data_IF_254458079945
#
_entry.id   IF_254458079945
#
_cell.length_a   1.000
_cell.length_b   1.000
_cell.length_c   1.000
_cell.angle_alpha   90.00
_cell.angle_beta   90.00
_cell.angle_gamma   90.00
#
_symmetry.space_group_name_H-M   'P 1'
#
loop_
_entity.id
_entity.type
_entity.pdbx_description
1 polymer ?
#
# COMPACT_ATOMS: atom_id res chain seq x y z
N UNK A 1 35.25 -86.64 -82.71
CA UNK A 1 34.50 -86.12 -83.75
C UNK A 1 32.52 -86.95 -83.40
N UNK A 2 32.34 -85.33 -83.33
CA UNK A 2 30.32 -85.36 -83.33
C UNK A 2 29.96 -85.47 -81.95
N UNK A 3 29.48 -84.60 -81.45
CA UNK A 3 27.98 -84.46 -81.13
C UNK A 3 27.27 -85.17 -80.30
N UNK A 4 26.95 -84.67 -79.01
CA UNK A 4 25.23 -85.15 -78.52
C UNK A 4 25.41 -84.11 -77.55
N UNK A 5 24.02 -83.64 -77.29
CA UNK A 5 23.20 -82.88 -76.35
C UNK A 5 23.82 -83.47 -74.67
N UNK A 6 24.00 -82.40 -73.86
CA UNK A 6 23.69 -82.65 -72.74
C UNK A 6 23.29 -81.24 -71.90
N UNK A 7 21.87 -81.65 -71.15
CA UNK A 7 21.55 -80.34 -69.88
C UNK A 7 22.42 -80.16 -68.60
N UNK A 8 22.89 -79.02 -68.53
CA UNK A 8 23.47 -78.61 -67.25
C UNK A 8 22.32 -78.01 -66.23
N UNK A 9 21.94 -77.94 -65.51
CA UNK A 9 21.46 -77.33 -64.70
C UNK A 9 22.33 -76.19 -63.97
N UNK A 10 21.15 -75.03 -63.62
CA UNK A 10 21.84 -74.14 -63.28
C UNK A 10 22.47 -73.90 -61.15
N UNK A 11 23.53 -73.40 -60.98
CA UNK A 11 24.05 -73.65 -59.70
C UNK A 11 23.55 -72.51 -59.00
N UNK A 12 23.36 -72.40 -57.85
CA UNK A 12 22.85 -71.38 -57.08
C UNK A 12 23.63 -70.70 -56.12
N UNK A 13 24.49 -69.38 -56.51
CA UNK A 13 25.48 -69.10 -55.35
C UNK A 13 24.69 -69.20 -53.95
N UNK A 14 25.36 -69.71 -52.95
CA UNK A 14 25.06 -69.13 -51.50
C UNK A 14 25.44 -68.18 -51.10
N UNK A 15 24.91 -66.85 -50.51
CA UNK A 15 25.70 -65.39 -50.23
C UNK A 15 25.03 -65.92 -49.00
N UNK A 16 26.39 -66.12 -48.01
CA UNK A 16 26.63 -65.66 -46.17
C UNK A 16 25.59 -64.55 -45.91
N UNK A 17 24.90 -64.51 -45.52
CA UNK A 17 24.40 -63.81 -44.44
C UNK A 17 24.68 -63.56 -43.34
N UNK A 18 25.72 -62.18 -42.91
CA UNK A 18 25.75 -61.96 -41.94
C UNK A 18 25.22 -61.53 -41.05
N UNK A 19 24.54 -62.26 -40.03
CA UNK A 19 23.40 -61.90 -38.90
C UNK A 19 24.66 -60.62 -38.59
N UNK A 20 24.43 -59.17 -38.40
CA UNK A 20 24.59 -58.57 -37.54
C UNK A 20 23.87 -58.31 -36.13
N UNK A 21 24.73 -58.88 -35.15
CA UNK A 21 24.71 -59.33 -33.62
C UNK A 21 24.34 -57.18 -33.26
N UNK A 22 23.24 -56.43 -33.12
CA UNK A 22 23.16 -55.45 -32.62
C UNK A 22 23.69 -55.76 -30.98
N UNK A 23 24.70 -55.19 -30.58
CA UNK A 23 25.31 -55.36 -29.18
C UNK A 23 24.43 -54.76 -28.05
N UNK A 24 24.67 -55.37 -27.22
CA UNK A 24 23.55 -54.52 -25.62
C UNK A 24 24.14 -53.44 -25.62
N UNK A 25 23.75 -52.37 -24.92
CA UNK A 25 23.99 -51.14 -24.47
C UNK A 25 24.68 -51.04 -24.04
N UNK A 26 26.28 -50.29 -23.85
CA UNK A 26 26.99 -49.64 -22.99
C UNK A 26 26.59 -49.11 -21.66
N UNK A 27 27.03 -49.89 -20.65
CA UNK A 27 26.82 -50.31 -19.13
C UNK A 27 28.06 -49.04 -18.08
N UNK A 28 27.21 -48.37 -17.53
CA UNK A 28 28.52 -47.56 -16.17
C UNK A 28 27.96 -48.05 -15.30
N UNK A 29 29.03 -49.00 -14.01
CA UNK A 29 29.14 -49.41 -12.78
C UNK A 29 28.61 -48.15 -11.76
N UNK A 30 27.85 -48.04 -11.30
CA UNK A 30 27.51 -46.70 -10.02
C UNK A 30 27.92 -47.74 -8.61
N UNK A 31 28.82 -47.09 -8.00
CA UNK A 31 29.15 -48.10 -7.30
C UNK A 31 29.90 -47.03 -5.74
N UNK A 32 29.18 -47.64 -4.61
CA UNK A 32 29.56 -46.69 -3.43
C UNK A 32 29.40 -47.20 -2.12
N UNK A 33 29.77 -46.85 -0.83
CA UNK A 33 29.21 -47.71 0.25
C UNK A 33 28.46 -46.49 1.10
N UNK A 34 27.39 -46.70 1.16
CA UNK A 34 26.42 -45.60 1.63
C UNK A 34 26.17 -45.87 3.05
N UNK A 35 26.05 -44.35 4.06
CA UNK A 35 25.77 -44.31 5.39
C UNK A 35 24.63 -43.46 5.76
N UNK A 36 23.62 -44.09 6.57
CA UNK A 36 22.80 -43.15 7.74
C UNK A 36 23.78 -41.98 8.32
N UNK A 37 22.29 -41.01 8.60
CA UNK A 37 23.39 -39.59 9.13
C UNK A 37 24.00 -39.69 10.78
N UNK A 38 24.11 -41.21 11.12
CA UNK A 38 24.12 -41.42 12.42
C UNK A 38 25.87 -42.30 12.17
N UNK A 39 26.39 -42.21 11.04
CA UNK A 39 27.38 -42.56 10.83
C UNK A 39 27.32 -44.22 10.56
N UNK A 40 26.35 -44.79 10.49
CA UNK A 40 26.35 -46.49 10.39
C UNK A 40 25.98 -46.74 9.10
N UNK A 41 26.30 -48.06 8.53
CA UNK A 41 26.09 -48.81 6.94
C UNK A 41 24.42 -48.56 6.83
N UNK A 42 24.13 -47.84 5.56
CA UNK A 42 22.78 -48.09 5.01
C UNK A 42 22.34 -49.18 5.02
N UNK A 43 20.99 -50.13 5.29
CA UNK A 43 20.87 -51.12 4.84
C UNK A 43 19.35 -51.12 4.42
N UNK A 44 18.94 -51.64 3.40
CA UNK A 44 17.71 -51.42 2.85
C UNK A 44 17.71 -51.59 1.68
N UNK A 45 16.48 -50.71 0.58
CA UNK A 45 15.97 -51.06 -0.55
C UNK A 45 16.66 -49.92 -1.60
N UNK A 46 17.12 -49.77 -2.86
CA UNK A 46 16.79 -48.50 -3.51
C UNK A 46 16.78 -49.13 -4.91
N UNK A 47 15.56 -48.21 -4.96
CA UNK A 47 14.78 -48.23 -6.27
C UNK A 47 14.76 -47.36 -7.06
N UNK A 48 15.43 -47.41 -8.33
CA UNK A 48 15.98 -46.82 -9.57
C UNK A 48 14.54 -46.67 -10.74
N UNK A 49 14.22 -45.66 -10.96
CA UNK A 49 13.32 -45.54 -11.90
C UNK A 49 13.85 -44.50 -13.11
N UNK A 50 13.31 -44.87 -14.26
CA UNK A 50 13.66 -44.07 -15.57
C UNK A 50 12.63 -43.92 -16.38
N UNK A 51 12.47 -42.59 -16.84
CA UNK A 51 11.56 -42.51 -18.44
C UNK A 51 12.19 -43.09 -19.80
N UNK A 52 11.53 -43.48 -20.99
CA UNK A 52 11.96 -44.26 -21.71
C UNK A 52 12.74 -43.12 -22.60
N UNK A 53 14.28 -43.46 -23.16
CA UNK A 53 14.84 -42.63 -23.78
C UNK A 53 15.77 -43.42 -25.17
N UNK A 54 16.80 -42.68 -26.10
CA UNK A 54 17.97 -43.33 -26.25
C UNK A 54 18.99 -43.16 -26.46
N UNK A 55 19.63 -44.20 -26.25
CA UNK A 55 21.40 -44.11 -25.82
C UNK A 55 21.68 -43.57 -27.12
N UNK A 56 23.10 -43.59 -26.92
CA UNK A 56 24.41 -42.89 -27.61
C UNK A 56 24.46 -43.81 -28.74
N UNK A 57 24.22 -45.48 -28.70
CA UNK A 57 24.38 -46.38 -29.79
C UNK A 57 22.70 -46.57 -30.45
N UNK A 58 22.34 -45.51 -30.38
CA UNK A 58 20.95 -45.83 -30.77
C UNK A 58 19.53 -46.79 -29.96
N UNK A 59 20.21 -47.50 -29.08
CA UNK A 59 19.60 -48.72 -28.39
C UNK A 59 18.16 -48.05 -28.05
N UNK A 60 17.13 -48.28 -27.92
CA UNK A 60 15.98 -48.22 -27.15
C UNK A 60 15.69 -48.17 -25.60
N UNK A 61 15.67 -47.50 -24.98
CA UNK A 61 15.11 -48.00 -23.50
C UNK A 61 13.96 -47.78 -22.96
N UNK A 62 13.04 -48.69 -22.91
CA UNK A 62 11.56 -48.31 -22.30
C UNK A 62 12.10 -48.12 -20.99
N UNK A 63 10.94 -47.24 -20.63
CA UNK A 63 10.34 -46.99 -19.53
C UNK A 63 10.27 -47.72 -18.32
N UNK A 64 10.90 -47.86 -16.97
CA UNK A 64 10.64 -49.11 -16.62
C UNK A 64 11.27 -48.47 -15.06
N UNK A 65 11.59 -49.60 -13.97
CA UNK A 65 12.43 -49.57 -12.83
C UNK A 65 13.37 -50.88 -12.67
N UNK A 66 14.12 -50.60 -11.72
CA UNK A 66 14.60 -52.05 -10.71
C UNK A 66 14.90 -51.31 -9.63
N UNK A 67 15.00 -52.86 -8.45
CA UNK A 67 15.23 -52.11 -7.41
C UNK A 67 16.05 -53.32 -6.62
N UNK A 68 17.27 -52.70 -5.67
CA UNK A 68 18.58 -53.47 -5.68
C UNK A 68 18.51 -53.09 -4.04
N UNK A 69 18.68 -54.23 -3.53
CA UNK A 69 18.90 -54.58 -1.90
C UNK A 69 20.27 -53.92 -1.82
N UNK A 70 20.40 -53.25 -0.82
CA UNK A 70 21.77 -52.48 -0.02
C UNK A 70 21.90 -52.78 1.20
N UNK A 71 23.20 -53.89 1.63
CA UNK A 71 23.37 -54.72 2.20
C UNK A 71 24.70 -54.02 3.08
N UNK A 72 24.66 -54.00 4.36
CA UNK A 72 26.41 -53.26 4.94
C UNK A 72 27.03 -52.13 3.65
N UNK A 73 25.92 -51.05 3.42
CA UNK A 73 25.82 -49.77 2.82
C UNK A 73 26.42 -50.03 1.28
N UNK A 74 26.88 -51.14 0.90
CA UNK A 74 27.14 -51.92 -0.91
C UNK A 74 26.13 -51.10 -1.32
N UNK A 75 26.10 -50.32 -2.49
CA UNK A 75 25.25 -49.71 -3.28
C UNK A 75 26.44 -50.60 -4.89
N UNK A 76 25.38 -51.37 -5.86
CA UNK A 76 26.28 -51.45 -7.01
C UNK A 76 25.03 -51.84 -8.00
N UNK A 77 25.34 -51.44 -8.96
CA UNK A 77 24.32 -51.10 -10.20
C UNK A 77 24.81 -50.90 -11.40
N UNK A 78 24.40 -51.57 -12.65
CA UNK A 78 25.21 -51.01 -14.04
C UNK A 78 23.85 -50.41 -15.01
N UNK A 79 24.10 -48.81 -15.24
CA UNK A 79 23.01 -48.75 -15.69
C UNK A 79 23.73 -47.88 -17.51
N UNK A 80 23.05 -47.79 -18.21
CA UNK A 80 23.07 -47.22 -19.67
C UNK A 80 23.25 -45.42 -19.16
N UNK A 81 24.62 -45.04 -19.86
CA UNK A 81 24.67 -43.85 -19.66
C UNK A 81 23.77 -42.75 -20.18
N UNK A 82 23.48 -41.87 -19.47
CA UNK A 82 22.63 -40.42 -19.81
C UNK A 82 22.90 -39.32 -20.15
N UNK A 83 24.19 -39.06 -20.12
CA UNK A 83 24.94 -37.96 -20.51
C UNK A 83 24.98 -37.74 -22.10
N UNK A 84 25.45 -38.78 -22.69
CA UNK A 84 25.62 -38.58 -24.00
C UNK A 84 24.22 -39.43 -24.58
N UNK A 85 23.21 -39.59 -24.00
CA UNK A 85 21.85 -40.23 -24.46
C UNK A 85 21.65 -39.53 -26.33
N UNK A 86 20.83 -39.85 -27.31
CA UNK A 86 20.58 -39.17 -28.03
C UNK A 86 19.45 -38.10 -27.20
N UNK A 87 18.21 -38.94 -26.44
CA UNK A 87 17.27 -38.30 -26.29
C UNK A 87 17.42 -38.24 -24.84
N UNK A 88 17.12 -37.00 -24.03
CA UNK A 88 17.75 -36.15 -22.54
C UNK A 88 17.24 -37.52 -21.57
N UNK A 89 17.82 -37.87 -20.92
CA UNK A 89 17.35 -39.09 -19.44
C UNK A 89 18.27 -38.46 -18.34
N UNK A 90 17.29 -38.89 -17.02
CA UNK A 90 17.88 -39.27 -15.81
C UNK A 90 17.08 -40.01 -15.66
N UNK A 91 18.14 -40.50 -13.94
CA UNK A 91 17.72 -41.77 -13.06
C UNK A 91 16.63 -41.19 -11.94
N UNK A 92 15.71 -41.36 -11.46
CA UNK A 92 15.14 -41.42 -9.95
C UNK A 92 15.41 -42.42 -9.17
N UNK A 93 16.16 -41.92 -8.29
CA UNK A 93 16.80 -43.00 -7.11
C UNK A 93 15.93 -42.97 -5.49
N UNK A 94 15.12 -43.85 -5.28
CA UNK A 94 14.42 -43.32 -3.79
C UNK A 94 15.05 -44.88 -2.98
N UNK A 95 15.54 -44.31 -1.85
CA UNK A 95 16.08 -45.00 -0.41
C UNK A 95 14.88 -45.43 0.18
N UNK A 96 14.55 -46.69 0.45
CA UNK A 96 13.39 -47.18 1.60
C UNK A 96 14.61 -48.38 3.10
N UNK A 97 14.31 -47.82 4.23
CA UNK A 97 14.63 -48.35 5.00
C UNK A 97 13.84 -48.69 5.72
N UNK A 98 13.63 -50.04 6.26
CA UNK A 98 12.35 -50.39 7.23
C UNK A 98 11.07 -49.53 7.16
N UNK A 99 9.98 -49.55 5.73
CA UNK A 99 8.65 -48.96 5.88
C UNK A 99 8.79 -47.42 5.53
N UNK A 100 9.56 -46.73 5.43
CA UNK A 100 9.20 -44.83 5.00
C UNK A 100 10.19 -45.02 3.40
N UNK A 101 9.63 -44.28 2.84
CA UNK A 101 10.84 -43.56 1.79
C UNK A 101 11.09 -42.31 2.51
N UNK A 102 12.92 -42.25 2.52
CA UNK A 102 13.47 -41.34 3.16
C UNK A 102 14.07 -40.59 1.91
N UNK A 103 14.38 -40.72 1.37
CA UNK A 103 14.83 -39.96 0.18
C UNK A 103 14.87 -40.20 -1.50
N UNK A 104 14.55 -39.04 -1.98
CA UNK A 104 14.46 -38.75 -3.36
C UNK A 104 16.11 -38.31 -4.09
N UNK A 105 16.55 -38.58 -5.25
CA UNK A 105 18.07 -38.32 -5.63
C UNK A 105 17.52 -38.56 -7.46
N UNK A 106 18.48 -37.80 -8.02
CA UNK A 106 18.30 -38.10 -9.49
C UNK A 106 19.67 -37.68 -10.14
N UNK A 107 20.00 -38.86 -10.75
CA UNK A 107 21.47 -39.04 -11.19
C UNK A 107 21.37 -38.92 -12.69
N UNK A 108 22.46 -38.50 -13.31
CA UNK A 108 22.68 -38.63 -14.56
C UNK A 108 23.91 -39.02 -15.08
N UNK A 109 23.93 -40.28 -15.27
CA UNK A 109 25.23 -41.21 -15.55
C UNK A 109 26.53 -40.79 -17.01
N UNK A 110 27.43 -40.70 -16.29
CA UNK A 110 28.38 -40.43 -17.59
C UNK A 110 28.77 -42.05 -17.86
N UNK A 111 29.30 -41.83 -19.80
CA UNK A 111 29.94 -43.15 -19.76
C UNK A 111 31.50 -43.51 -19.22
N UNK A 112 31.13 -44.49 -18.58
CA UNK A 112 32.51 -44.67 -17.98
C UNK A 112 32.90 -46.27 -17.88
N UNK A 113 34.05 -46.48 -18.17
CA UNK A 113 34.75 -48.10 -18.06
C UNK A 113 35.51 -48.11 -16.98
N UNK A 114 35.11 -47.45 -15.55
CA UNK A 114 36.26 -47.62 -14.22
C UNK A 114 34.60 -47.64 -13.07
N UNK A 115 34.11 -47.78 -12.48
CA UNK A 115 32.98 -47.78 -11.54
C UNK A 115 33.13 -46.27 -10.66
N UNK A 116 32.06 -45.61 -11.06
CA UNK A 116 31.67 -44.04 -10.54
C UNK A 116 31.13 -43.98 -8.87
N UNK A 117 31.46 -43.16 -8.40
CA UNK A 117 30.55 -42.81 -6.68
C UNK A 117 29.22 -41.98 -7.11
N UNK A 118 28.54 -42.45 -6.02
CA UNK A 118 27.22 -41.80 -5.99
C UNK A 118 27.24 -40.50 -6.04
N UNK A 119 28.19 -39.87 -5.46
CA UNK A 119 28.47 -38.37 -5.25
C UNK A 119 29.12 -37.92 -7.35
N UNK A 120 29.23 -38.51 -7.69
CA UNK A 120 29.71 -38.13 -9.14
C UNK A 120 28.70 -37.96 -10.38
N UNK A 121 27.51 -38.72 -9.78
CA UNK A 121 26.61 -38.92 -10.91
C UNK A 121 25.00 -38.36 -10.30
N UNK A 122 24.96 -37.87 -9.02
CA UNK A 122 23.95 -36.94 -8.69
C UNK A 122 24.07 -35.59 -9.14
N UNK A 123 23.03 -35.38 -9.69
CA UNK A 123 22.73 -33.38 -9.80
C UNK A 123 21.64 -33.24 -9.21
N UNK A 124 21.82 -31.89 -8.60
CA UNK A 124 20.86 -31.05 -8.04
C UNK A 124 19.66 -30.54 -8.74
N UNK A 125 18.74 -31.22 -8.58
CA UNK A 125 17.19 -31.24 -9.39
C UNK A 125 16.59 -32.36 -9.34
N UNK A 126 15.42 -31.80 -8.33
CA UNK A 126 13.96 -32.61 -8.17
C UNK A 126 13.94 -33.69 -9.50
N UNK A 127 13.34 -34.20 -9.85
CA UNK A 127 12.90 -34.84 -11.47
C UNK A 127 12.19 -33.69 -12.08
N UNK A 128 12.95 -33.79 -13.40
CA UNK A 128 12.55 -32.66 -14.61
C UNK A 128 13.68 -31.55 -14.88
N UNK A 129 15.16 -31.75 -14.51
CA UNK A 129 15.78 -31.21 -15.22
C UNK A 129 16.91 -31.88 -16.32
N UNK A 130 16.11 -31.78 -17.44
CA UNK A 130 17.11 -31.94 -18.54
C UNK A 130 18.42 -31.57 -18.91
N UNK A 131 18.99 -31.99 -18.64
CA UNK A 131 20.63 -31.67 -19.20
C UNK A 131 20.78 -32.58 -20.81
N UNK A 132 20.79 -31.74 -22.12
CA UNK A 132 21.67 -32.15 -23.10
C UNK A 132 22.21 -30.60 -23.69
N UNK A 133 23.78 -30.92 -24.06
CA UNK A 133 24.27 -29.43 -24.76
C UNK A 133 25.77 -29.17 -23.93
N UNK A 134 26.73 -29.76 -24.58
CA UNK A 134 28.11 -30.05 -23.75
C UNK A 134 28.01 -28.02 -23.26
N UNK A 135 29.05 -28.46 -22.22
CA UNK A 135 29.61 -26.94 -22.16
C UNK A 135 29.83 -26.63 -20.64
N UNK A 136 31.08 -27.25 -19.85
CA UNK A 136 32.02 -27.26 -18.81
C UNK A 136 31.61 -27.20 -17.35
N UNK A 137 31.43 -27.59 -16.28
CA UNK A 137 31.44 -27.76 -15.06
C UNK A 137 31.59 -26.50 -14.19
N UNK A 138 30.41 -25.67 -14.74
CA UNK A 138 30.43 -24.23 -13.95
C UNK A 138 29.92 -24.77 -12.49
N UNK A 139 30.01 -25.00 -11.38
CA UNK A 139 29.15 -24.13 -10.63
C UNK A 139 28.83 -22.59 -11.07
N UNK A 140 27.41 -22.42 -11.02
CA UNK A 140 27.10 -21.03 -11.16
C UNK A 140 27.02 -20.35 -9.92
N UNK A 141 28.20 -19.85 -9.15
CA UNK A 141 28.30 -19.12 -8.37
C UNK A 141 27.38 -17.58 -8.54
N UNK A 142 27.04 -17.36 -8.87
CA UNK A 142 26.51 -16.29 -9.86
C UNK A 142 26.13 -16.10 -11.11
N UNK A 143 24.79 -16.02 -11.16
CA UNK A 143 23.92 -16.00 -12.87
C UNK A 143 23.56 -14.34 -12.94
N UNK A 144 24.15 -13.96 -14.10
CA UNK A 144 23.98 -12.48 -14.34
C UNK A 144 22.55 -12.05 -14.70
N UNK A 145 22.41 -11.24 -14.82
CA UNK A 145 21.16 -10.33 -15.18
C UNK A 145 20.85 -10.31 -16.56
N UNK A 146 21.88 -10.12 -17.43
CA UNK A 146 21.65 -10.44 -18.82
C UNK A 146 21.24 -12.01 -18.88
N UNK A 147 22.04 -12.74 -18.31
CA UNK A 147 21.40 -14.51 -18.95
C UNK A 147 20.46 -14.95 -18.41
N UNK A 148 19.45 -14.57 -17.59
CA UNK A 148 17.95 -14.37 -17.28
C UNK A 148 16.89 -13.74 -17.81
N UNK A 149 16.34 -14.07 -19.11
CA UNK A 149 15.62 -13.63 -20.28
C UNK A 149 14.41 -13.14 -19.13
N UNK A 150 14.21 -11.26 -19.38
CA UNK A 150 13.37 -10.73 -18.84
C UNK A 150 13.68 -9.91 -17.50
N UNK A 151 15.12 -10.54 -17.28
CA UNK A 151 14.81 -10.01 -15.55
C UNK A 151 15.28 -7.95 -15.73
N UNK A 152 16.59 -7.83 -17.15
CA UNK A 152 16.69 -6.70 -17.06
C UNK A 152 15.70 -5.25 -16.95
N UNK A 153 14.78 -5.76 -17.84
CA UNK A 153 12.97 -5.36 -18.19
C UNK A 153 12.44 -5.24 -16.79
N UNK A 154 12.66 -6.19 -16.32
CA UNK A 154 11.49 -6.26 -14.81
C UNK A 154 12.40 -5.27 -13.65
N UNK A 155 13.22 -5.32 -13.96
CA UNK A 155 14.51 -4.23 -13.08
C UNK A 155 14.66 -2.95 -13.26
N UNK A 156 14.23 -2.94 -14.78
CA UNK A 156 13.54 -1.05 -15.10
C UNK A 156 12.55 -0.72 -14.81
N UNK A 157 11.36 -1.28 -14.37
CA UNK A 157 10.27 -1.11 -13.84
C UNK A 157 10.29 -0.93 -12.10
N UNK A 158 11.31 -1.02 -11.77
CA UNK A 158 11.24 -0.84 -10.09
C UNK A 158 11.48 0.40 -9.77
N UNK A 159 11.31 1.41 -8.60
CA UNK A 159 11.48 2.58 -8.86
C UNK A 159 13.20 2.84 -8.49
N UNK A 160 13.87 3.75 -8.78
CA UNK A 160 15.29 3.86 -8.69
C UNK A 160 15.37 4.68 -7.47
N UNK A 161 16.69 4.57 -6.51
CA UNK A 161 16.95 5.09 -5.60
C UNK A 161 16.72 6.70 -5.92
N UNK A 162 16.84 7.45 -6.11
CA UNK A 162 16.92 9.58 -5.96
C UNK A 162 18.28 9.90 -5.25
N UNK A 163 18.44 11.31 -5.64
CA UNK A 163 19.57 11.61 -5.28
C UNK A 163 19.86 12.36 -3.37
N UNK A 164 18.23 11.94 -3.35
CA UNK A 164 17.87 13.04 -2.08
C UNK A 164 17.54 11.88 -0.97
N UNK A 165 18.17 10.41 -1.04
CA UNK A 165 17.45 9.73 -0.30
C UNK A 165 18.71 9.68 0.79
N UNK A 166 18.05 9.76 1.83
CA UNK A 166 18.69 9.78 3.43
C UNK A 166 17.88 8.18 3.98
N UNK A 167 18.44 7.56 4.94
CA UNK A 167 18.03 6.89 6.07
C UNK A 167 17.37 7.42 7.34
N UNK A 168 16.26 7.00 7.75
CA UNK A 168 15.48 7.25 8.97
C UNK A 168 14.44 8.74 8.37
N UNK A 169 14.29 8.83 7.27
CA UNK A 169 13.27 9.67 7.20
C UNK A 169 12.25 8.73 5.93
N UNK A 170 10.95 9.51 6.09
CA UNK A 170 10.00 8.55 5.55
C UNK A 170 10.00 8.87 3.52
N UNK A 171 10.23 7.92 2.58
CA UNK A 171 10.36 7.41 1.45
C UNK A 171 8.97 8.38 0.86
N UNK A 172 9.22 9.21 -0.28
CA UNK A 172 8.66 9.99 -1.26
C UNK A 172 9.05 9.78 -2.79
N UNK A 173 8.51 10.22 -3.46
CA UNK A 173 8.35 9.81 -4.90
C UNK A 173 8.76 10.73 -5.90
N UNK A 174 10.11 11.27 -5.86
CA UNK A 174 10.51 12.53 -7.29
C UNK A 174 9.80 12.68 -8.48
N UNK A 175 10.17 13.78 -8.88
CA UNK A 175 9.74 14.35 -9.88
C UNK A 175 9.95 13.49 -11.04
N UNK A 176 11.08 12.80 -10.85
CA UNK A 176 11.24 12.01 -11.88
C UNK A 176 11.10 10.59 -11.71
N UNK A 177 9.95 10.14 -10.49
CA UNK A 177 9.79 8.76 -10.43
C UNK A 177 10.86 8.07 -9.07
N UNK A 178 11.72 8.71 -8.98
CA UNK A 178 12.80 8.41 -8.28
C UNK A 178 11.91 8.42 -6.25
N UNK A 179 12.96 7.06 -5.76
CA UNK A 179 12.59 7.39 -4.38
C UNK A 179 13.82 7.91 -3.40
N UNK A 180 12.89 9.02 -2.67
CA UNK A 180 13.88 10.27 -1.95
C UNK A 180 13.37 10.90 -0.45
N UNK A 181 14.11 11.10 0.15
CA UNK A 181 13.84 11.57 1.79
C UNK A 181 13.01 12.92 1.72
N UNK A 182 11.40 12.52 1.98
CA UNK A 182 10.72 13.93 2.59
C UNK A 182 11.45 14.62 3.08
N UNK A 183 11.79 15.99 2.77
CA UNK A 183 12.19 17.22 3.40
C UNK A 183 11.22 17.80 4.30
N UNK A 184 11.97 18.36 5.65
CA UNK A 184 11.22 18.93 6.67
C UNK A 184 11.94 18.35 8.24
N UNK A 185 11.37 18.37 9.23
CA UNK A 185 11.55 18.57 10.68
C UNK A 185 11.60 16.82 11.07
N UNK A 186 11.70 16.34 11.29
CA UNK A 186 11.75 14.79 12.04
C UNK A 186 10.34 14.71 13.36
N UNK A 187 10.06 16.10 13.37
CA UNK A 187 8.16 16.15 13.99
C UNK A 187 7.39 16.39 12.94
N UNK A 188 7.74 16.68 11.80
CA UNK A 188 6.65 16.59 10.49
C UNK A 188 5.57 15.73 10.59
N UNK A 189 4.48 15.89 9.78
CA UNK A 189 3.30 15.11 9.05
C UNK A 189 3.79 15.37 7.74
N UNK A 190 3.88 14.16 6.59
CA UNK A 190 3.62 14.20 5.68
C UNK A 190 2.51 14.44 5.04
N UNK A 191 2.75 14.96 3.88
CA UNK A 191 1.41 15.23 3.00
C UNK A 191 1.43 14.02 1.75
N UNK A 192 0.34 13.44 0.78
CA UNK A 192 0.20 12.97 0.06
C UNK A 192 0.93 12.83 -1.36
N UNK A 193 1.30 14.92 -1.45
CA UNK A 193 2.00 15.22 -2.52
C UNK A 193 3.58 15.16 -1.74
N UNK A 194 3.94 14.68 -1.21
CA UNK A 194 5.61 14.19 -0.58
C UNK A 194 5.98 15.36 0.13
N UNK A 195 4.67 16.49 0.16
CA UNK A 195 5.69 17.90 1.02
C UNK A 195 5.47 16.77 2.83
N UNK A 196 6.05 18.06 3.64
CA UNK A 196 5.94 17.76 5.01
C UNK A 196 5.46 19.34 5.61
N UNK A 197 4.79 18.90 7.05
CA UNK A 197 4.68 20.38 7.57
C UNK A 197 4.55 20.03 9.11
N UNK A 198 4.51 21.13 10.13
CA UNK A 198 4.35 20.90 10.99
C UNK A 198 3.21 19.24 11.61
N UNK A 199 3.16 18.81 12.47
CA UNK A 199 1.84 18.06 12.45
C UNK A 199 1.17 18.98 13.19
N UNK A 200 -0.25 18.82 13.11
CA UNK A 200 -1.50 19.44 13.80
C UNK A 200 -1.15 18.55 15.08
N UNK A 201 -1.66 19.52 16.29
CA UNK A 201 -1.11 18.72 17.55
C UNK A 201 -2.78 18.37 17.95
N UNK A 202 -3.09 16.76 17.75
CA UNK A 202 -4.37 15.95 18.20
C UNK A 202 -5.67 16.64 16.93
N UNK A 203 -5.66 15.74 16.30
CA UNK A 203 -6.83 15.76 15.41
C UNK A 203 -7.15 15.66 13.99
N UNK A 204 -7.37 14.11 13.95
CA UNK A 204 -7.87 13.43 12.55
C UNK A 204 -7.66 14.46 11.54
N UNK A 205 -7.04 14.32 10.36
CA UNK A 205 -7.63 15.08 8.99
C UNK A 205 -8.40 14.95 7.93
N UNK A 206 -10.02 14.55 8.96
CA UNK A 206 -11.22 15.80 8.67
C UNK A 206 -11.77 16.47 9.91
N UNK A 207 -10.55 17.66 9.77
CA UNK A 207 -11.67 18.80 10.48
C UNK A 207 -10.41 20.19 9.91
N UNK A 208 -10.59 20.02 9.18
CA UNK A 208 -10.58 21.62 8.27
C UNK A 208 -12.09 22.46 8.65
N UNK A 209 -12.37 21.75 10.32
CA UNK A 209 -13.76 22.34 10.54
C UNK A 209 -13.32 23.97 11.99
N UNK A 210 -14.83 24.69 11.60
CA UNK A 210 -14.91 25.63 12.30
C UNK A 210 -14.76 24.51 13.60
N UNK A 211 -14.15 25.18 14.44
CA UNK A 211 -14.15 24.78 16.28
C UNK A 211 -14.93 26.18 16.74
N UNK A 212 -16.37 25.67 17.44
CA UNK A 212 -16.94 26.31 17.94
C UNK A 212 -16.32 26.73 19.79
N UNK A 213 -16.22 27.82 19.94
CA UNK A 213 -16.05 28.46 21.33
C UNK A 213 -17.51 29.01 22.24
N UNK A 214 -18.06 27.71 22.88
CA UNK A 214 -19.90 28.52 23.05
C UNK A 214 -19.57 28.51 24.93
N UNK A 215 -20.58 29.86 24.88
CA UNK A 215 -20.73 29.97 26.57
C UNK A 215 -19.23 30.32 27.12
N UNK A 216 -18.29 31.02 26.72
CA UNK A 216 -17.00 31.58 27.50
C UNK A 216 -17.52 32.60 28.16
N UNK A 217 -16.99 32.46 29.42
CA UNK A 217 -16.98 33.78 30.25
C UNK A 217 -15.35 34.02 30.64
N UNK A 218 -15.21 35.62 29.53
CA UNK A 218 -14.06 36.37 29.36
C UNK A 218 -13.40 36.54 30.93
N UNK A 219 -12.14 36.33 30.77
CA UNK A 219 -11.09 36.74 32.15
C UNK A 219 -11.38 37.76 32.23
N UNK A 220 -11.27 38.22 33.77
CA UNK A 220 -11.07 39.99 33.68
C UNK A 220 -11.85 40.32 35.07
N UNK A 221 -11.34 41.58 36.11
CA UNK A 221 -12.50 41.79 36.70
C UNK A 221 -13.32 42.44 36.71
N UNK A 222 -14.46 41.91 37.22
CA UNK A 222 -16.15 42.95 36.59
C UNK A 222 -16.47 44.60 38.10
N UNK A 223 -15.56 45.15 38.39
CA UNK A 223 -15.52 46.24 39.16
C UNK A 223 -15.77 47.72 38.68
N UNK A 224 -16.17 47.76 37.47
CA UNK A 224 -16.74 48.76 36.88
C UNK A 224 -15.55 50.15 36.45
N UNK A 225 -14.11 49.34 36.58
CA UNK A 225 -13.24 50.17 35.58
C UNK A 225 -12.24 49.37 34.81
N UNK A 226 -12.20 48.56 34.92
CA UNK A 226 -11.64 47.25 34.18
C UNK A 226 -12.48 47.25 32.64
N UNK A 227 -12.05 47.70 31.83
CA UNK A 227 -12.39 47.80 30.02
C UNK A 227 -11.53 46.98 29.54
N UNK A 228 -10.94 45.87 30.08
CA UNK A 228 -10.12 44.83 29.31
C UNK A 228 -10.43 43.30 29.90
N UNK A 229 -10.54 42.39 28.82
CA UNK A 229 -11.50 41.59 29.33
C UNK A 229 -10.80 40.36 28.03
N UNK A 230 -10.18 39.48 29.00
CA UNK A 230 -9.34 38.29 28.05
C UNK A 230 -10.36 36.66 27.90
N UNK A 231 -10.33 36.50 26.53
CA UNK A 231 -10.86 35.29 25.70
C UNK A 231 -9.59 33.88 26.11
N UNK A 232 -9.97 33.14 26.05
CA UNK A 232 -9.27 31.90 26.20
C UNK A 232 -8.54 31.86 24.86
N UNK A 233 -9.35 31.89 23.85
CA UNK A 233 -8.53 31.91 22.35
C UNK A 233 -9.01 32.68 21.38
N UNK A 234 -7.79 33.44 20.48
CA UNK A 234 -8.28 34.41 19.25
C UNK A 234 -9.36 34.13 18.48
N UNK A 235 -10.83 34.93 18.55
CA UNK A 235 -11.71 34.95 17.55
C UNK A 235 -11.39 34.65 15.88
N UNK A 236 -11.66 33.83 15.27
CA UNK A 236 -11.28 33.62 13.66
C UNK A 236 -12.50 33.40 12.90
N UNK A 237 -12.96 34.12 12.54
CA UNK A 237 -12.71 35.14 11.88
C UNK A 237 -13.50 36.15 13.07
N UNK A 238 -12.19 37.24 13.46
CA UNK A 238 -12.87 38.26 14.42
C UNK A 238 -14.31 38.32 14.57
N UNK A 239 -14.98 39.02 13.33
CA UNK A 239 -16.29 39.19 13.83
C UNK A 239 -17.26 38.09 13.76
N UNK A 240 -16.89 37.33 14.50
CA UNK A 240 -17.56 36.29 14.72
C UNK A 240 -17.78 35.81 15.70
N UNK A 241 -17.00 37.21 16.72
CA UNK A 241 -17.53 37.46 18.54
C UNK A 241 -18.65 37.99 18.30
N UNK A 242 -19.87 36.83 19.16
CA UNK A 242 -21.25 37.57 19.71
C UNK A 242 -20.41 37.87 21.26
N UNK A 243 -20.62 38.73 21.72
CA UNK A 243 -20.10 39.13 23.14
C UNK A 243 -21.53 39.07 24.01
N UNK A 244 -21.95 39.06 24.90
CA UNK A 244 -23.08 39.06 25.64
C UNK A 244 -22.55 39.80 26.99
N UNK A 245 -23.47 40.63 27.46
CA UNK A 245 -23.48 41.61 29.05
C UNK A 245 -24.85 41.42 29.42
N UNK A 246 -25.43 40.71 30.75
CA UNK A 246 -26.50 40.73 30.88
C UNK A 246 -27.54 40.07 30.21
N UNK A 247 -27.09 39.06 29.31
CA UNK A 247 -27.93 38.86 27.64
C UNK A 247 -28.00 39.68 27.14
N UNK A 248 -27.63 40.90 26.65
CA UNK A 248 -27.19 41.86 25.37
C UNK A 248 -26.37 41.73 25.04
N UNK A 249 -26.72 41.06 23.49
CA UNK A 249 -25.38 41.45 22.87
C UNK A 249 -25.22 42.72 22.34
N UNK A 250 -23.40 42.66 22.65
CA UNK A 250 -22.83 44.16 22.46
C UNK A 250 -22.45 44.48 21.04
N UNK A 251 -22.21 45.56 20.66
CA UNK A 251 -21.85 46.20 19.09
C UNK A 251 -20.68 46.38 19.04
N UNK A 252 -20.12 45.24 18.42
CA UNK A 252 -18.80 45.69 18.05
C UNK A 252 -17.91 46.99 17.18
N UNK A 253 -17.02 47.71 17.52
CA UNK A 253 -16.87 49.10 17.41
C UNK A 253 -17.24 49.90 17.64
N UNK A 254 -19.03 49.69 18.59
CA UNK A 254 -19.39 50.74 19.55
C UNK A 254 -19.25 50.68 21.06
N UNK A 255 -19.70 49.42 21.42
CA UNK A 255 -19.63 48.85 22.75
C UNK A 255 -17.92 48.74 23.20
N UNK A 256 -17.40 47.49 22.03
CA UNK A 256 -15.96 46.91 22.53
C UNK A 256 -15.29 46.84 21.39
N UNK A 257 -14.25 47.10 21.24
CA UNK A 257 -13.17 46.58 20.01
C UNK A 257 -12.16 44.98 20.92
N UNK A 258 -11.83 44.50 19.77
CA UNK A 258 -11.39 42.87 19.59
C UNK A 258 -10.25 43.15 19.11
N UNK A 259 -9.11 42.95 19.96
CA UNK A 259 -7.34 43.23 19.80
C UNK A 259 -7.19 41.06 19.91
N UNK A 260 -6.99 40.88 18.63
CA UNK A 260 -6.86 39.67 19.18
C UNK A 260 -7.12 38.67 20.08
N UNK A 261 -7.33 37.97 21.21
CA UNK A 261 -8.06 37.03 22.06
C UNK A 261 -8.58 38.26 23.14
N UNK A 262 -7.87 39.33 23.16
CA UNK A 262 -8.43 40.52 24.16
C UNK A 262 -9.94 41.50 23.76
N UNK A 263 -10.71 41.55 24.45
CA UNK A 263 -11.97 42.44 24.10
C UNK A 263 -11.68 43.94 25.25
N UNK A 264 -11.79 44.81 24.37
CA UNK A 264 -11.52 46.35 25.21
C UNK A 264 -12.80 47.18 24.87
N UNK A 265 -14.08 47.44 26.28
CA UNK A 265 -14.70 47.81 26.00
C UNK A 265 -14.96 49.22 26.03
N UNK A 266 -15.21 49.84 25.38
CA UNK A 266 -15.91 51.62 25.07
C UNK A 266 -16.10 52.25 26.66
N UNK A 267 -15.20 53.33 27.09
CA UNK A 267 -15.57 53.80 28.32
C UNK A 267 -17.23 54.42 28.70
N UNK A 268 -18.58 54.13 27.93
CA UNK A 268 -19.88 54.02 28.27
C UNK A 268 -20.50 52.63 27.94
N UNK A 269 -19.74 51.70 27.51
CA UNK A 269 -20.04 50.49 27.77
C UNK A 269 -19.54 49.69 28.69
N UNK A 270 -18.71 50.17 29.53
CA UNK A 270 -17.58 49.31 30.70
C UNK A 270 -18.58 48.71 31.88
N UNK A 271 -18.37 47.28 32.01
CA UNK A 271 -19.21 46.06 32.64
C UNK A 271 -19.39 46.61 34.36
N UNK A 272 -20.20 47.07 34.64
CA UNK A 272 -19.93 47.16 35.93
C UNK A 272 -19.71 45.92 36.90
N UNK A 273 -19.80 46.12 38.22
CA UNK A 273 -19.96 45.09 39.15
C UNK A 273 -20.93 44.71 39.34
N UNK A 274 -21.49 43.06 39.47
CA UNK A 274 -22.42 42.05 39.43
C UNK A 274 -22.87 41.85 37.91
N UNK A 275 -22.16 42.65 36.47
CA UNK A 275 -22.52 42.01 35.76
C UNK A 275 -21.93 40.71 35.42
N UNK A 276 -22.76 39.50 34.45
CA UNK A 276 -22.25 38.95 33.64
C UNK A 276 -22.37 38.62 32.01
N UNK A 277 -20.89 38.48 31.65
CA UNK A 277 -20.19 38.27 30.56
C UNK A 277 -20.55 37.02 29.84
N UNK A 278 -20.74 36.65 29.09
CA UNK A 278 -20.21 35.55 28.14
C UNK A 278 -20.82 35.78 26.43
N UNK A 279 -19.51 34.87 25.89
CA UNK A 279 -19.17 34.81 24.85
C UNK A 279 -18.85 33.77 23.85
N UNK A 280 -19.59 33.76 22.37
CA UNK A 280 -19.84 32.93 21.98
C UNK A 280 -18.84 32.97 20.12
N UNK A 281 -17.96 32.18 20.07
CA UNK A 281 -16.66 32.88 18.86
C UNK A 281 -16.69 31.41 18.07
N UNK A 282 -16.01 31.58 16.58
CA UNK A 282 -15.43 30.26 15.91
C UNK A 282 -14.01 30.53 16.03
N UNK A 283 -12.82 29.43 16.07
CA UNK A 283 -11.99 29.28 15.60
C UNK A 283 -11.64 28.86 14.63
N UNK A 284 -10.82 29.42 13.84
CA UNK A 284 -10.77 28.75 12.01
C UNK A 284 -12.00 29.37 11.42
N UNK A 285 -11.58 28.93 9.87
CA UNK A 285 -12.28 29.36 8.57
C UNK A 285 -13.37 28.23 8.38
N UNK A 286 -14.68 28.31 8.16
CA UNK A 286 -15.83 27.36 7.46
C UNK A 286 -15.29 26.93 6.40
N UNK A 287 -15.47 25.51 6.75
CA UNK A 287 -15.42 24.21 5.44
C UNK A 287 -15.87 25.13 4.16
N UNK A 288 -15.70 24.65 3.20
CA UNK A 288 -16.55 24.33 1.72
C UNK A 288 -17.50 24.11 1.85
N UNK A 289 -18.63 24.79 1.53
CA UNK A 289 -20.14 24.41 1.54
C UNK A 289 -20.71 25.21 2.44
N UNK A 290 -19.81 25.64 3.71
CA UNK A 290 -20.77 26.41 5.06
C UNK A 290 -20.29 27.49 4.69
N UNK A 291 -21.30 28.83 4.75
CA UNK A 291 -20.90 29.94 4.77
C UNK A 291 -21.91 30.55 5.83
N UNK A 292 -21.07 31.78 6.57
CA UNK A 292 -21.00 32.30 7.81
C UNK A 292 -21.48 33.71 7.60
N UNK A 293 -22.31 34.65 8.10
CA UNK A 293 -22.54 36.57 8.21
C UNK A 293 -22.58 36.74 9.62
N UNK A 294 -22.09 37.34 10.12
CA UNK A 294 -21.70 37.50 11.78
C UNK A 294 -21.76 38.83 11.95
N UNK A 295 -22.67 39.56 12.82
CA UNK A 295 -23.04 40.89 12.63
C UNK A 295 -23.33 41.54 11.72
N UNK A 296 -24.02 41.69 11.03
CA UNK A 296 -24.51 41.84 9.28
C UNK A 296 -25.64 43.18 9.94
N UNK A 297 -25.54 43.84 9.81
CA UNK A 297 -26.39 45.39 9.73
C UNK A 297 -27.09 45.43 8.85
N UNK A 298 -28.08 45.07 8.26
CA UNK A 298 -29.15 44.42 7.37
C UNK A 298 -29.48 45.63 6.76
N UNK A 299 -29.72 45.68 5.33
CA UNK A 299 -30.12 47.18 4.59
C UNK A 299 -31.42 47.67 4.50
N UNK A 300 -31.70 49.00 4.94
CA UNK A 300 -32.77 49.48 5.04
C UNK A 300 -32.87 50.94 5.91
N UNK A 301 -33.75 51.84 5.43
CA UNK A 301 -33.75 52.96 6.47
C UNK A 301 -34.34 52.65 7.83
N UNK A 302 -33.97 52.79 9.38
CA UNK A 302 -34.34 52.55 10.67
C UNK A 302 -35.03 54.12 10.89
N UNK A 303 -36.49 54.42 10.74
CA UNK A 303 -37.08 55.72 10.78
C UNK A 303 -38.41 55.39 11.47
N UNK A 304 -38.47 54.56 12.18
CA UNK A 304 -39.66 53.81 13.17
C UNK A 304 -41.06 53.52 12.30
N UNK A 305 -41.08 53.90 10.61
CA UNK A 305 -42.29 53.35 9.66
C UNK A 305 -41.87 52.35 8.96
N UNK A 306 -40.48 52.02 8.39
CA UNK A 306 -40.09 51.24 7.79
C UNK A 306 -40.12 50.02 8.19
N UNK A 307 -40.53 48.44 7.78
CA UNK A 307 -40.84 47.72 8.50
C UNK A 307 -39.92 46.56 7.58
N UNK A 308 -39.40 46.67 6.20
CA UNK A 308 -38.34 45.74 5.34
C UNK A 308 -37.05 45.87 5.44
N UNK A 309 -36.49 44.84 5.86
CA UNK A 309 -34.34 45.26 5.97
C UNK A 309 -34.62 43.76 4.62
N UNK A 310 -33.56 44.74 3.94
CA UNK A 310 -32.87 43.01 3.17
C UNK A 310 -31.54 42.94 3.92
N UNK A 311 -30.85 41.48 4.18
CA UNK A 311 -29.84 40.96 4.28
C UNK A 311 -29.19 40.82 3.06
N UNK A 312 -27.71 40.54 3.51
CA UNK A 312 -26.50 40.51 2.06
C UNK A 312 -27.10 38.71 1.33
N UNK A 313 -27.21 38.12 2.25
CA UNK A 313 -27.35 36.59 1.74
C UNK A 313 -28.82 36.22 2.11
N UNK A 314 -29.34 35.39 1.75
CA UNK A 314 -30.70 34.20 2.08
C UNK A 314 -30.20 33.39 3.19
N UNK A 315 -30.76 33.48 4.57
CA UNK A 315 -30.27 32.14 5.36
C UNK A 315 -30.78 31.28 5.19
N UNK A 316 -29.97 30.32 5.18
CA UNK A 316 -29.96 28.79 4.92
C UNK A 316 -29.20 27.50 5.80
N UNK A 317 -30.40 26.88 6.29
CA UNK A 317 -31.76 27.16 7.02
C UNK A 317 -31.82 28.36 7.04
N UNK A 318 -33.06 28.56 6.70
CA UNK A 318 -33.98 30.16 7.80
C UNK A 318 -34.45 30.57 9.30
N UNK A 319 -34.25 29.26 9.81
CA UNK A 319 -34.02 28.88 11.31
C UNK A 319 -32.55 29.22 11.74
N UNK A 320 -31.54 29.33 10.64
CA UNK A 320 -30.28 29.96 11.29
C UNK A 320 -30.10 31.46 11.86
N UNK A 321 -30.95 31.91 10.93
CA UNK A 321 -31.13 33.75 11.44
C UNK A 321 -31.47 34.12 12.95
N UNK A 322 -30.33 34.77 13.30
CA UNK A 322 -31.07 35.37 14.56
C UNK A 322 -30.64 37.16 14.40
N UNK A 323 -31.92 37.59 14.60
CA UNK A 323 -31.95 39.16 14.51
C UNK A 323 -32.22 39.47 16.01
N UNK A 324 -31.20 40.78 15.95
CA UNK A 324 -31.17 42.41 17.13
C UNK A 324 -31.36 42.79 17.02
N UNK A 325 -32.29 43.35 18.01
CA UNK A 325 -32.24 44.82 18.36
C UNK A 325 -32.22 45.36 19.82
N UNK A 326 -31.26 46.16 19.63
CA UNK A 326 -30.25 47.03 20.59
C UNK A 326 -30.34 45.66 21.27
N UNK A 327 -29.06 44.84 21.15
CA UNK A 327 -28.66 43.32 21.88
C UNK A 327 -29.73 42.86 22.27
N UNK A 328 -31.14 42.98 21.85
CA UNK A 328 -32.26 41.71 22.45
C UNK A 328 -32.62 41.25 21.41
N UNK A 329 -32.10 39.82 21.50
CA UNK A 329 -32.72 38.95 20.42
C UNK A 329 -34.35 39.03 20.26
N UNK A 330 -34.78 39.03 18.89
CA UNK A 330 -36.03 38.65 18.23
C UNK A 330 -35.97 37.67 17.99
N UNK A 331 -37.39 37.09 18.43
CA UNK A 331 -38.23 35.71 17.70
C UNK A 331 -38.95 35.40 16.43
N UNK A 332 -38.30 34.74 15.61
CA UNK A 332 -39.24 34.65 14.41
C UNK A 332 -40.48 34.30 14.27
N UNK A 333 -41.47 34.42 13.65
CA UNK A 333 -42.76 34.61 13.45
C UNK A 333 -43.67 35.25 14.56
N UNK A 334 -43.04 35.80 15.51
CA UNK A 334 -43.53 36.58 16.60
C UNK A 334 -43.03 38.35 16.23
N UNK A 335 -41.90 38.36 16.18
CA UNK A 335 -41.29 40.06 16.21
C UNK A 335 -41.18 40.21 14.66
N UNK A 336 -40.84 39.76 14.16
CA UNK A 336 -40.37 39.52 12.56
C UNK A 336 -41.01 37.88 11.76
N UNK A 337 -40.82 37.81 10.32
CA UNK A 337 -41.08 36.86 9.22
C UNK A 337 -39.94 37.43 8.47
N UNK A 338 -39.46 35.75 7.96
CA UNK A 338 -38.41 36.03 6.49
C UNK A 338 -38.41 35.76 5.57
N UNK A 339 -38.31 36.24 4.37
CA UNK A 339 -38.92 35.89 3.40
C UNK A 339 -37.21 35.86 2.29
N UNK A 340 -36.70 34.38 1.68
CA UNK A 340 -35.34 34.73 1.26
C UNK A 340 -34.32 35.45 2.14
N UNK A 341 -34.14 36.54 1.40
CA UNK A 341 -33.17 37.53 2.44
C UNK A 341 -33.75 38.91 3.18
N UNK A 342 -35.13 38.73 3.12
CA UNK A 342 -35.88 40.16 3.35
C UNK A 342 -36.55 39.85 5.09
N UNK A 343 -35.99 40.71 6.06
CA UNK A 343 -36.90 40.18 7.11
C UNK A 343 -38.40 41.19 7.05
N UNK A 344 -39.46 40.79 7.58
CA UNK A 344 -40.36 41.79 8.07
C UNK A 344 -40.76 41.82 9.14
N UNK A 345 -40.88 43.27 9.45
CA UNK A 345 -40.95 43.16 11.19
C UNK A 345 -42.69 43.17 10.77
N UNK A 346 -43.47 42.41 11.84
CA UNK A 346 -44.90 42.46 12.40
C UNK A 346 -45.50 43.72 12.32
N UNK A 347 -46.70 43.90 12.74
CA UNK A 347 -47.37 45.42 12.79
C UNK A 347 -47.02 45.45 13.98
N UNK A 348 -46.73 47.12 14.25
CA UNK A 348 -46.32 47.71 15.44
C UNK A 348 -44.83 47.67 16.11
N UNK A 349 -44.18 46.48 15.40
CA UNK A 349 -42.28 46.44 15.48
C UNK A 349 -41.80 47.25 14.97
N UNK A 350 -42.12 47.98 14.25
CA UNK A 350 -41.15 48.55 12.91
C UNK A 350 -39.75 49.57 14.17
N UNK A 351 -38.90 48.81 13.73
CA UNK A 351 -37.74 49.49 14.48
C UNK A 351 -37.78 50.92 14.35
N UNK A 352 -37.59 51.68 15.29
CA UNK A 352 -37.53 53.29 15.78
C UNK A 352 -36.50 53.87 15.56
N UNK A 353 -36.54 55.02 15.29
CA UNK A 353 -35.07 55.81 14.90
C UNK A 353 -34.11 55.93 15.99
N UNK A 354 -32.64 55.51 15.44
CA UNK A 354 -31.86 55.24 16.65
C UNK A 354 -31.53 53.49 17.14
N UNK A 355 -32.68 53.02 17.02
CA UNK A 355 -32.36 51.63 16.97
C UNK A 355 -31.08 50.95 15.66
N UNK A 356 -30.37 50.11 17.15
CA UNK A 356 -29.73 49.05 16.17
C UNK A 356 -30.21 47.52 16.01
N UNK A 357 -29.98 47.32 14.82
CA UNK A 357 -30.08 45.76 14.03
C UNK A 357 -28.83 45.34 13.64
N UNK A 358 -28.98 44.06 14.45
CA UNK A 358 -27.39 43.33 13.94
C UNK A 358 -28.22 41.66 13.46
N UNK A 359 -27.68 40.93 12.87
CA UNK A 359 -27.80 39.47 11.86
C UNK A 359 -27.05 38.73 11.91
N UNK A 360 -26.67 37.64 12.60
CA UNK A 360 -25.92 36.29 12.30
C UNK A 360 -26.56 34.86 11.71
N UNK A 361 -26.13 34.41 10.67
CA UNK A 361 -26.60 33.44 10.14
C UNK A 361 -25.80 32.77 8.89
N UNK A 362 -26.39 31.37 8.82
CA UNK A 362 -25.82 30.52 7.57
C UNK A 362 -26.73 30.87 6.59
N UNK A 363 -25.64 30.63 5.10
CA UNK A 363 -26.29 30.77 4.11
C UNK A 363 -25.53 29.77 2.92
#
# INVERSE_FOLDING_TARGET
>A
MRIFRRCLTVIGLAFFGVLSSFGAPPLTTVQDILYNADGTRFNGIATITWASFQAVDSSNIPANSITLQVVNGLLRVELVPTTNALSPASYTVVYNSTGSAQSTETWAIPPSNVPVRVRDVRIAGGPGTTIGGGGTTGVLNSVSINDVTGLSAALALRPIIGSGFAPSRSAVIDTTGALEAAVGNASDCLHVDGTSAPCATGGSTVSSGTVFVDAEVPAGSLNGVNGSFQLGNTPSPASSLSLYRNGLLMKPGTDFTLNGNQVVFASNALPQAGDIMVASYRMGTAPTGFAFVDNEVPSGTVDGSNTSFTLSQAPNPAASLAVYRNGIRLRANLDYNLSAATIVFVPGQAPQAGDVLLCSYRH
#
